data_IF_372619543791
#
_entry.id   IF_372619543791
#
_cell.length_a   1.000
_cell.length_b   1.000
_cell.length_c   1.000
_cell.angle_alpha   90.00
_cell.angle_beta   90.00
_cell.angle_gamma   90.00
#
_symmetry.space_group_name_H-M   'P 1'
#
loop_
_entity.id
_entity.type
_entity.pdbx_description
1 polymer ?
#
# COMPACT_ATOMS: atom_id res chain seq x y z
N UNK A 1 -20.09 -30.29 -45.64
CA UNK A 1 -20.06 -29.12 -45.39
C UNK A 1 -19.25 -28.43 -44.45
N UNK A 2 -19.04 -27.23 -44.78
CA UNK A 2 -18.51 -26.08 -45.31
C UNK A 2 -17.39 -25.93 -45.45
N UNK A 3 -16.64 -25.44 -46.42
CA UNK A 3 -15.18 -24.64 -46.79
C UNK A 3 -15.78 -23.15 -46.89
N UNK A 4 -14.87 -22.34 -46.04
CA UNK A 4 -14.89 -20.65 -46.09
C UNK A 4 -13.35 -20.40 -45.47
N UNK A 5 -12.63 -20.52 -45.94
CA UNK A 5 -11.18 -20.04 -45.76
C UNK A 5 -10.89 -19.74 -47.20
N UNK A 6 -11.25 -18.16 -47.50
CA UNK A 6 -10.44 -17.28 -48.75
C UNK A 6 -11.70 -16.47 -48.71
N UNK A 7 -10.92 -15.03 -47.84
CA UNK A 7 -11.54 -14.01 -48.95
C UNK A 7 -10.75 -12.36 -48.20
N UNK A 8 -9.12 -12.15 -48.15
CA UNK A 8 -8.93 -10.52 -48.16
C UNK A 8 -8.26 -10.52 -49.16
N UNK A 9 -8.27 -9.91 -50.50
CA UNK A 9 -7.72 -9.66 -51.54
C UNK A 9 -6.74 -7.99 -51.60
N UNK A 10 -5.31 -8.94 -51.72
CA UNK A 10 -5.20 -7.23 -52.23
C UNK A 10 -5.38 -6.03 -53.00
N UNK A 11 -5.31 -5.26 -52.56
CA UNK A 11 -5.65 -3.95 -52.87
C UNK A 11 -4.26 -3.00 -53.36
N UNK A 12 -3.93 -3.30 -54.79
CA UNK A 12 -3.53 -2.24 -55.49
C UNK A 12 -3.80 -0.81 -55.24
N UNK A 13 -2.71 0.15 -54.55
CA UNK A 13 -2.43 1.34 -54.29
C UNK A 13 -1.76 2.47 -55.72
N UNK A 14 -2.69 2.75 -56.60
CA UNK A 14 -2.53 3.62 -58.11
C UNK A 14 -1.81 4.70 -56.92
N UNK A 15 -0.51 5.05 -58.14
CA UNK A 15 0.69 5.95 -57.74
C UNK A 15 -0.75 7.75 -57.75
N UNK A 16 -0.85 7.75 -56.69
CA UNK A 16 -1.13 9.16 -56.96
C UNK A 16 -0.09 10.97 -56.80
N UNK A 17 -0.01 11.57 -57.82
CA UNK A 17 0.91 12.51 -57.54
C UNK A 17 1.33 13.70 -56.14
N UNK A 18 2.13 13.37 -55.63
CA UNK A 18 2.38 14.57 -54.51
C UNK A 18 1.87 16.00 -54.87
N UNK A 19 1.18 16.44 -54.25
CA UNK A 19 1.02 18.03 -54.46
C UNK A 19 2.19 18.21 -53.24
N UNK A 20 2.86 18.79 -53.76
CA UNK A 20 3.69 19.66 -52.80
C UNK A 20 2.53 20.76 -51.75
N UNK A 21 2.08 20.24 -50.64
CA UNK A 21 1.43 20.96 -49.55
C UNK A 21 2.52 21.40 -49.11
N UNK A 22 3.11 23.26 -49.25
CA UNK A 22 3.72 24.02 -48.29
C UNK A 22 3.12 24.06 -47.38
N UNK A 23 4.20 23.07 -46.48
CA UNK A 23 3.74 23.50 -44.97
C UNK A 23 4.25 25.05 -44.51
N UNK A 24 3.10 26.00 -43.84
CA UNK A 24 3.58 26.85 -43.36
C UNK A 24 4.09 26.23 -41.74
N UNK A 25 5.18 27.41 -41.50
CA UNK A 25 6.20 27.12 -40.83
C UNK A 25 5.29 27.63 -39.05
N UNK A 26 4.65 26.86 -38.87
CA UNK A 26 4.10 27.06 -37.58
C UNK A 26 5.59 27.24 -36.28
N UNK A 27 5.48 28.48 -35.90
CA UNK A 27 6.82 28.95 -35.38
C UNK A 27 6.79 28.29 -33.87
N UNK A 28 7.66 27.79 -33.14
CA UNK A 28 7.78 27.03 -32.01
C UNK A 28 7.06 28.26 -31.02
N UNK A 29 6.14 27.47 -30.49
CA UNK A 29 5.41 28.47 -29.38
C UNK A 29 6.44 28.62 -28.55
N UNK A 30 6.13 29.97 -28.22
CA UNK A 30 6.88 30.66 -27.29
C UNK A 30 7.29 29.77 -25.94
N UNK A 31 8.01 29.06 -25.39
CA UNK A 31 7.80 28.81 -24.06
C UNK A 31 8.10 29.87 -23.17
N UNK A 32 6.79 30.03 -22.22
CA UNK A 32 7.00 30.97 -21.13
C UNK A 32 7.91 31.46 -20.55
N UNK A 33 8.56 32.28 -20.65
CA UNK A 33 9.72 32.75 -20.13
C UNK A 33 9.73 32.49 -18.36
N UNK A 34 10.88 31.74 -18.01
CA UNK A 34 10.78 31.51 -16.68
C UNK A 34 10.49 32.80 -15.76
N UNK A 35 9.61 32.55 -14.84
CA UNK A 35 8.92 33.34 -14.17
C UNK A 35 9.85 33.99 -13.13
N UNK A 36 10.41 35.43 -12.51
CA UNK A 36 11.52 35.95 -12.50
C UNK A 36 11.12 34.98 -10.55
N UNK A 37 12.08 34.83 -9.82
CA UNK A 37 12.11 34.19 -8.17
C UNK A 37 11.11 35.02 -7.54
N UNK A 38 11.64 36.53 -8.22
CA UNK A 38 10.42 37.36 -7.21
C UNK A 38 9.17 36.84 -7.10
N UNK A 39 8.52 36.60 -8.47
CA UNK A 39 6.90 36.54 -8.85
C UNK A 39 6.75 35.44 -7.87
N UNK A 40 7.45 34.34 -8.14
CA UNK A 40 6.88 33.24 -7.53
C UNK A 40 6.97 32.96 -5.89
N UNK A 41 8.15 33.85 -5.26
CA UNK A 41 7.93 34.19 -3.64
C UNK A 41 6.59 34.60 -3.12
N UNK A 42 6.52 36.13 -3.92
CA UNK A 42 4.78 36.84 -4.75
C UNK A 42 3.52 36.21 -4.17
N UNK A 43 3.98 34.95 -5.49
CA UNK A 43 2.58 34.19 -5.28
C UNK A 43 2.38 33.10 -4.10
N UNK A 44 3.23 32.67 -3.73
CA UNK A 44 3.33 31.95 -2.40
C UNK A 44 3.10 32.79 -1.44
N UNK A 45 3.42 33.94 -0.83
CA UNK A 45 3.12 34.74 -0.05
C UNK A 45 1.56 34.90 -0.04
N UNK A 46 0.98 35.53 -1.40
CA UNK A 46 -0.17 35.65 -1.58
C UNK A 46 -1.18 34.48 -1.15
N UNK A 47 -0.73 33.31 -1.55
CA UNK A 47 -1.86 32.29 -1.41
C UNK A 47 -1.41 31.30 0.00
N UNK A 48 -0.16 31.88 0.64
CA UNK A 48 -0.07 31.47 2.31
C UNK A 48 -1.03 32.69 3.13
N UNK A 49 -1.46 34.31 2.83
CA UNK A 49 -2.27 34.61 3.01
C UNK A 49 -3.97 34.55 2.84
N UNK A 50 -4.08 34.21 1.49
CA UNK A 50 -5.69 33.61 1.32
C UNK A 50 -5.61 32.03 2.41
N UNK A 51 -5.11 31.71 2.36
CA UNK A 51 -4.90 30.28 3.66
C UNK A 51 -5.02 30.65 4.61
N UNK A 52 -4.62 31.29 5.20
CA UNK A 52 -4.58 31.67 6.78
C UNK A 52 -6.25 32.46 7.08
N UNK A 53 -6.85 33.16 5.77
CA UNK A 53 -8.11 33.76 5.76
C UNK A 53 -8.94 32.55 5.96
N UNK A 54 -8.95 31.74 5.24
CA UNK A 54 -9.69 30.54 5.26
C UNK A 54 -9.80 29.59 6.58
N UNK A 55 -8.28 29.52 7.49
CA UNK A 55 -8.34 28.89 8.37
C UNK A 55 -8.80 29.64 9.68
N UNK A 56 -8.63 31.04 9.60
CA UNK A 56 -9.58 31.65 10.41
C UNK A 56 -11.57 31.25 10.12
N UNK A 57 -11.79 31.45 8.86
CA UNK A 57 -12.96 31.11 8.68
C UNK A 57 -13.56 29.58 9.32
N UNK A 58 -12.27 28.49 8.92
CA UNK A 58 -12.80 27.42 9.63
C UNK A 58 -12.29 26.75 11.06
N UNK A 59 -11.73 27.62 11.82
CA UNK A 59 -11.46 27.91 13.04
C UNK A 59 -13.01 28.46 14.10
N UNK A 60 -13.34 29.65 13.46
CA UNK A 60 -14.51 30.22 13.95
C UNK A 60 -15.47 29.10 13.54
N UNK A 61 -16.09 28.41 12.92
CA UNK A 61 -17.01 27.88 12.25
C UNK A 61 -17.41 26.63 13.83
N UNK A 62 -16.17 26.86 14.45
CA UNK A 62 -16.37 25.31 15.25
C UNK A 62 -15.65 24.57 15.32
N UNK A 63 -14.87 23.88 16.09
CA UNK A 63 -14.42 23.06 15.89
C UNK A 63 -14.38 21.42 16.04
N UNK A 64 -15.56 21.17 16.26
CA UNK A 64 -16.82 20.02 16.53
C UNK A 64 -16.50 19.16 15.59
N UNK A 65 -16.12 19.46 14.04
CA UNK A 65 -16.30 18.54 12.58
C UNK A 65 -14.84 18.53 12.17
N UNK A 66 -14.40 19.14 12.15
CA UNK A 66 -12.21 18.86 11.92
C UNK A 66 -11.67 17.86 12.65
N UNK A 67 -11.19 17.01 11.25
CA UNK A 67 -10.51 15.48 11.36
C UNK A 67 -9.11 16.06 11.82
N UNK A 68 -8.27 15.31 12.56
CA UNK A 68 -7.20 15.63 12.96
C UNK A 68 -6.01 15.70 11.82
N UNK A 69 -6.43 15.20 10.84
CA UNK A 69 -5.40 15.90 9.26
C UNK A 69 -5.90 16.99 9.11
N UNK A 70 -7.30 17.99 9.11
CA UNK A 70 -7.55 19.38 9.02
C UNK A 70 -6.55 20.20 9.64
N UNK A 71 -6.49 20.13 11.02
CA UNK A 71 -5.54 20.18 11.93
C UNK A 71 -4.29 20.55 11.94
N UNK A 72 -3.87 19.18 11.69
CA UNK A 72 -2.30 19.44 11.15
C UNK A 72 -1.92 20.01 9.81
N UNK A 73 -2.85 19.73 8.95
CA UNK A 73 -2.77 20.95 7.76
C UNK A 73 -2.74 22.37 8.24
N UNK A 74 -3.95 22.59 8.72
CA UNK A 74 -3.97 24.13 9.24
C UNK A 74 -2.63 24.46 10.21
N UNK A 75 -1.98 23.86 10.77
CA UNK A 75 -1.15 24.15 11.94
C UNK A 75 0.47 23.78 11.23
N UNK A 76 0.73 23.40 9.73
CA UNK A 76 1.70 23.41 9.15
C UNK A 76 1.52 24.31 8.21
N UNK A 77 0.60 24.93 7.62
CA UNK A 77 0.35 26.54 6.89
C UNK A 77 0.34 27.77 7.61
N UNK A 78 -0.14 27.49 8.48
CA UNK A 78 -0.46 28.80 9.83
C UNK A 78 1.35 29.02 10.03
N UNK A 79 2.33 28.24 10.17
CA UNK A 79 3.81 28.13 10.42
C UNK A 79 4.28 28.98 9.61
N UNK A 80 5.33 29.93 9.93
CA UNK A 80 6.08 30.79 9.14
C UNK A 80 7.39 29.67 8.81
N UNK A 81 7.60 28.34 9.25
CA UNK A 81 8.67 27.83 8.72
C UNK A 81 8.31 27.14 7.25
N UNK A 82 9.09 26.55 6.37
CA UNK A 82 8.83 25.51 5.73
C UNK A 82 8.63 24.10 6.08
N UNK A 83 9.32 23.57 7.07
CA UNK A 83 8.85 22.34 7.66
C UNK A 83 8.40 22.31 9.12
N UNK A 84 7.48 21.51 9.64
CA UNK A 84 6.97 21.96 11.20
C UNK A 84 7.52 20.78 11.96
N UNK A 85 7.78 21.03 13.50
CA UNK A 85 7.89 19.44 14.39
C UNK A 85 6.59 19.32 14.42
N UNK A 86 6.56 17.72 14.68
CA UNK A 86 5.68 17.33 15.23
C UNK A 86 4.47 17.90 16.82
N UNK A 87 5.54 18.02 17.35
CA UNK A 87 5.31 19.26 18.57
C UNK A 87 4.72 20.18 18.65
N UNK A 88 5.65 21.10 17.39
CA UNK A 88 5.11 22.26 17.44
C UNK A 88 2.91 22.39 16.47
N UNK A 89 3.54 21.33 15.84
CA UNK A 89 2.00 21.03 15.14
C UNK A 89 1.27 20.92 16.38
N UNK A 90 1.11 19.92 17.46
CA UNK A 90 0.57 19.92 18.25
C UNK A 90 -0.03 20.77 19.34
N UNK A 91 1.10 21.51 19.71
CA UNK A 91 1.10 22.55 20.61
C UNK A 91 0.30 23.63 19.89
N UNK A 92 0.13 24.20 18.15
CA UNK A 92 -0.32 24.54 17.40
C UNK A 92 -2.08 24.59 17.30
N UNK A 93 -2.44 22.77 17.93
CA UNK A 93 -3.87 22.12 17.58
C UNK A 93 -4.16 22.78 19.05
N UNK A 94 -3.32 22.72 20.05
CA UNK A 94 -3.85 22.73 21.63
C UNK A 94 -4.43 24.42 21.94
N UNK A 95 -3.38 25.34 21.08
CA UNK A 95 -3.80 26.93 21.31
C UNK A 95 -4.95 27.07 20.57
N UNK A 96 -4.81 26.24 19.54
CA UNK A 96 -5.93 27.27 18.42
C UNK A 96 -7.52 26.59 18.69
N UNK A 97 -7.14 25.38 18.86
CA UNK A 97 -8.75 24.63 19.45
C UNK A 97 -8.97 24.15 20.61
N UNK A 98 -10.39 24.95 21.35
CA UNK A 98 -10.86 24.62 22.50
C UNK A 98 -11.12 23.38 23.19
N UNK A 99 -11.67 22.63 22.09
CA UNK A 99 -11.88 21.34 22.32
C UNK A 99 -11.00 20.33 22.76
N UNK A 100 -9.62 20.61 22.11
CA UNK A 100 -8.79 19.87 22.62
C UNK A 100 -7.56 20.46 23.40
N UNK A 101 -7.94 21.55 23.71
CA UNK A 101 -6.62 22.29 25.31
C UNK A 101 -7.88 21.69 26.44
N UNK A 102 -9.17 21.53 26.29
CA UNK A 102 -9.70 20.87 27.48
C UNK A 102 -9.38 19.58 27.70
N UNK A 103 -9.39 18.73 26.40
CA UNK A 103 -8.87 17.59 27.38
C UNK A 103 -7.18 17.27 27.61
N UNK A 104 -6.51 18.48 27.18
CA UNK A 104 -4.92 18.33 28.01
C UNK A 104 -5.07 18.36 29.26
N UNK A 105 -5.74 19.90 29.99
CA UNK A 105 -6.01 20.20 30.83
C UNK A 105 -6.15 18.75 31.89
N UNK A 106 -7.25 17.50 31.43
CA UNK A 106 -7.39 16.17 32.10
C UNK A 106 -5.97 15.58 31.85
N UNK A 107 -5.50 15.39 31.08
CA UNK A 107 -4.41 14.64 30.52
C UNK A 107 -3.09 14.91 31.48
N UNK A 108 -3.05 16.43 31.60
CA UNK A 108 -1.52 16.50 32.51
C UNK A 108 -1.57 16.72 33.50
N UNK A 109 -2.85 16.89 34.60
CA UNK A 109 -3.17 16.20 36.06
C UNK A 109 -2.63 14.36 36.19
N UNK A 110 -3.33 13.73 34.79
CA UNK A 110 -3.39 12.26 34.82
C UNK A 110 -1.88 12.16 34.84
N UNK A 111 -0.90 12.54 33.60
CA UNK A 111 0.22 12.32 33.11
C UNK A 111 1.56 12.66 34.61
N UNK A 112 1.04 14.13 34.94
CA UNK A 112 1.97 14.60 36.39
C UNK A 112 1.71 13.61 37.50
N UNK A 113 0.43 13.14 37.65
CA UNK A 113 0.83 11.99 39.06
C UNK A 113 1.27 10.74 38.51
N UNK A 114 1.12 10.44 37.68
CA UNK A 114 1.56 9.16 36.71
C UNK A 114 3.13 8.92 36.81
N UNK A 115 3.67 9.70 36.05
CA UNK A 115 4.55 9.50 35.24
C UNK A 115 5.78 10.72 35.67
N UNK A 116 5.77 11.84 36.58
CA UNK A 116 6.49 12.81 36.81
C UNK A 116 7.30 13.63 35.22
N UNK A 117 6.68 13.39 34.31
CA UNK A 117 7.32 14.38 33.24
C UNK A 117 6.06 14.21 32.60
N UNK A 118 6.20 15.17 31.87
CA UNK A 118 5.48 15.94 30.59
C UNK A 118 5.69 15.51 29.36
N UNK A 119 5.66 14.41 29.20
CA UNK A 119 5.18 13.34 27.63
C UNK A 119 3.73 12.64 27.40
N UNK A 120 3.14 13.66 26.54
CA UNK A 120 2.43 13.12 25.87
C UNK A 120 1.75 12.19 25.33
N UNK A 121 0.85 10.68 25.33
CA UNK A 121 0.86 10.27 23.84
C UNK A 121 -0.32 11.23 22.87
N UNK A 122 0.38 11.43 21.86
CA UNK A 122 -0.31 12.36 21.13
C UNK A 122 -1.71 12.59 20.85
N UNK A 123 -2.00 10.84 20.83
CA UNK A 123 -3.33 10.03 20.36
C UNK A 123 -4.26 10.81 21.24
N UNK A 124 -3.65 10.83 22.75
CA UNK A 124 -4.98 10.99 23.53
C UNK A 124 -5.39 12.53 23.43
N UNK A 125 -4.49 13.67 23.02
CA UNK A 125 -4.51 14.67 22.92
C UNK A 125 -6.13 14.99 21.47
N UNK A 126 -5.23 14.27 20.65
CA UNK A 126 -5.88 14.61 19.29
C UNK A 126 -6.56 13.08 18.67
N UNK A 127 -7.68 12.81 18.69
CA UNK A 127 -7.73 11.44 18.41
C UNK A 127 -7.43 11.02 16.48
N UNK A 128 -6.82 10.05 16.25
CA UNK A 128 -5.66 9.70 15.15
C UNK A 128 -5.16 10.37 14.63
N UNK A 129 -3.96 11.24 15.86
CA UNK A 129 -3.11 12.30 15.24
C UNK A 129 -1.60 11.63 14.55
N UNK A 130 -1.50 10.33 14.99
CA UNK A 130 -0.24 9.66 14.84
C UNK A 130 -0.28 9.33 13.41
N UNK A 131 -1.92 8.17 12.89
CA UNK A 131 -2.58 8.03 11.79
C UNK A 131 -2.87 9.25 10.75
N UNK A 132 -3.27 10.12 11.09
CA UNK A 132 -3.69 11.15 10.22
C UNK A 132 -1.93 11.62 9.41
N UNK A 133 -1.16 11.40 10.11
CA UNK A 133 0.20 11.61 9.47
C UNK A 133 0.83 10.97 8.50
N UNK A 134 -0.12 9.41 8.26
CA UNK A 134 0.22 8.39 7.19
C UNK A 134 -0.67 8.53 6.27
N UNK A 135 -2.05 8.92 6.97
CA UNK A 135 -3.06 9.19 5.89
C UNK A 135 -2.47 9.67 4.11
N UNK A 136 -2.45 9.16 3.75
CA UNK A 136 -2.01 9.50 2.17
C UNK A 136 -2.82 10.44 1.51
N UNK A 137 -4.37 11.28 2.04
CA UNK A 137 -5.43 11.76 1.40
C UNK A 137 -4.36 13.38 2.08
N UNK A 138 -3.71 13.02 3.20
CA UNK A 138 -2.70 14.44 3.90
C UNK A 138 -1.86 14.71 2.72
N UNK A 139 -1.44 15.95 2.44
CA UNK A 139 -1.02 16.83 1.53
C UNK A 139 0.75 17.09 1.78
N UNK A 140 1.16 16.30 3.06
CA UNK A 140 2.17 16.77 3.71
C UNK A 140 3.54 16.07 3.14
N UNK A 141 4.67 16.50 3.14
CA UNK A 141 5.69 16.00 2.54
C UNK A 141 6.56 15.52 3.94
N UNK A 142 7.53 14.88 4.21
CA UNK A 142 8.02 14.21 5.34
C UNK A 142 9.08 14.57 5.15
N UNK A 143 10.01 15.56 5.65
CA UNK A 143 11.65 16.39 5.77
C UNK A 143 12.45 16.02 6.44
N UNK A 144 12.91 14.75 5.89
CA UNK A 144 14.10 13.79 6.81
C UNK A 144 15.36 14.75 6.61
N UNK A 145 15.44 16.11 7.65
CA UNK A 145 16.74 16.32 8.18
C UNK A 145 17.96 15.42 8.64
N UNK A 146 17.69 14.31 8.78
CA UNK A 146 18.31 13.16 9.34
C UNK A 146 17.58 11.87 9.61
N UNK A 147 18.51 10.66 9.63
CA UNK A 147 17.89 9.51 10.32
C UNK A 147 17.55 9.81 12.04
N UNK A 148 16.37 10.49 12.00
CA UNK A 148 15.62 10.74 13.38
C UNK A 148 15.60 9.68 13.79
N UNK A 149 16.12 9.28 14.74
CA UNK A 149 15.89 7.47 15.82
C UNK A 149 14.62 8.19 16.76
N UNK A 150 14.40 9.50 16.97
CA UNK A 150 13.22 10.05 18.13
C UNK A 150 11.92 10.49 16.68
N UNK A 151 10.82 10.37 17.92
CA UNK A 151 9.28 10.86 16.87
C UNK A 151 9.39 12.03 17.05
N UNK A 152 9.85 13.13 17.95
CA UNK A 152 9.94 14.22 18.23
C UNK A 152 10.80 15.15 17.30
N UNK A 153 11.60 14.57 16.40
CA UNK A 153 12.45 15.38 15.28
C UNK A 153 11.74 15.14 13.74
N UNK A 154 10.50 14.52 13.69
CA UNK A 154 10.08 14.49 12.43
C UNK A 154 9.84 16.09 12.44
N UNK A 155 9.89 16.60 10.90
CA UNK A 155 9.28 17.42 10.34
C UNK A 155 8.36 17.16 9.43
N UNK A 156 7.25 18.12 8.86
CA UNK A 156 6.09 17.56 7.74
C UNK A 156 5.84 19.13 7.25
N UNK A 157 6.35 19.04 6.11
CA UNK A 157 6.16 20.54 5.75
C UNK A 157 4.76 20.20 4.33
N UNK A 158 4.32 21.46 3.31
CA UNK A 158 3.28 21.13 2.58
C UNK A 158 3.43 22.31 1.76
N UNK A 159 3.34 21.86 0.64
CA UNK A 159 2.74 22.93 -0.83
C UNK A 159 1.59 23.78 -0.82
N UNK A 160 1.20 25.21 -0.33
CA UNK A 160 0.52 25.58 -0.49
C UNK A 160 -1.00 25.17 -1.27
N UNK A 161 -0.29 25.21 -2.45
CA UNK A 161 -1.61 24.92 -3.50
C UNK A 161 -2.20 23.86 -2.66
N UNK A 162 -1.91 22.89 -2.35
CA UNK A 162 -2.33 21.32 -1.82
C UNK A 162 -2.76 21.49 -1.12
N UNK A 163 -2.41 22.50 0.53
CA UNK A 163 -2.90 22.22 1.31
C UNK A 163 -4.66 23.08 1.01
N UNK A 164 -4.61 24.04 0.11
CA UNK A 164 -5.32 25.29 -0.57
C UNK A 164 -6.76 23.79 -0.99
N UNK A 165 -6.39 22.87 -2.11
CA UNK A 165 -7.45 22.08 -2.61
C UNK A 165 -7.98 21.23 -1.03
N UNK A 166 -6.78 20.74 -0.23
CA UNK A 166 -7.60 20.03 0.84
C UNK A 166 -8.21 20.32 1.65
N UNK A 167 -8.05 22.04 2.28
CA UNK A 167 -8.93 22.31 3.40
C UNK A 167 -9.99 23.48 2.32
N UNK A 168 -10.09 23.41 1.49
CA UNK A 168 -11.45 23.67 0.45
C UNK A 168 -12.42 22.74 0.43
N UNK A 169 -12.09 20.90 1.20
CA UNK A 169 -12.77 19.85 1.18
C UNK A 169 -13.63 20.37 2.28
N UNK A 170 -13.31 20.65 3.43
CA UNK A 170 -13.92 21.32 4.34
C UNK A 170 -14.66 22.42 4.54
N UNK A 171 -14.36 23.20 3.76
CA UNK A 171 -15.73 24.49 3.45
C UNK A 171 -16.66 23.90 3.08
N UNK A 172 -17.35 23.93 4.39
CA UNK A 172 -18.80 23.57 4.29
C UNK A 172 -19.54 24.83 3.34
N UNK A 173 -19.20 24.50 1.97
CA UNK A 173 -20.60 25.81 1.18
C UNK A 173 -21.50 25.36 1.74
N UNK A 174 -22.35 26.57 1.05
CA UNK A 174 -24.06 26.93 1.50
C UNK A 174 -24.74 25.38 0.74
N UNK A 175 -25.33 24.70 1.16
CA UNK A 175 -26.02 23.50 0.75
C UNK A 175 -26.67 23.57 -0.72
N UNK A 176 -26.82 25.02 -1.05
CA UNK A 176 -27.32 25.80 -2.31
C UNK A 176 -26.35 25.50 -3.00
N UNK A 177 -24.94 25.99 -2.54
CA UNK A 177 -23.60 26.38 -3.89
C UNK A 177 -23.54 24.63 -3.59
N UNK A 178 -23.26 23.44 -3.52
CA UNK A 178 -23.61 22.06 -3.79
C UNK A 178 -24.02 21.65 -4.52
N UNK A 179 -25.44 22.19 -4.93
CA UNK A 179 -26.48 21.87 -5.41
C UNK A 179 -26.50 22.55 -7.01
N UNK A 180 -25.45 23.67 -6.95
CA UNK A 180 -24.96 24.07 -8.66
C UNK A 180 -23.51 23.65 -9.16
N UNK A 181 -22.80 23.22 -7.85
CA UNK A 181 -21.56 22.56 -8.91
C UNK A 181 -22.06 20.71 -9.17
N UNK A 182 -22.27 20.91 -10.40
CA UNK A 182 -22.47 19.57 -11.25
C UNK A 182 -21.16 19.00 -10.81
N UNK A 183 -21.16 18.36 -9.91
CA UNK A 183 -19.61 17.44 -9.61
C UNK A 183 -19.19 17.01 -10.70
N UNK A 184 -17.97 17.19 -11.49
CA UNK A 184 -17.80 16.45 -12.58
C UNK A 184 -17.76 14.93 -12.50
N UNK A 185 -18.31 14.39 -13.30
CA UNK A 185 -18.33 12.57 -12.83
C UNK A 185 -17.46 12.23 -13.65
N UNK A 186 -16.88 11.05 -13.16
CA UNK A 186 -15.76 10.54 -14.19
C UNK A 186 -16.35 10.05 -15.54
N UNK A 187 -18.03 9.99 -15.47
CA UNK A 187 -18.49 9.64 -16.77
C UNK A 187 -18.02 10.58 -17.90
N UNK A 188 -18.02 12.08 -17.17
CA UNK A 188 -18.41 12.83 -18.38
C UNK A 188 -16.21 12.83 -18.50
N UNK A 189 -15.39 12.71 -18.22
CA UNK A 189 -14.29 12.19 -19.25
C UNK A 189 -14.30 11.61 -20.68
N UNK A 190 -13.34 11.62 -21.53
CA UNK A 190 -13.55 11.22 -22.80
C UNK A 190 -13.24 9.87 -22.46
N UNK A 191 -13.90 8.57 -23.11
CA UNK A 191 -13.76 7.33 -22.95
C UNK A 191 -12.07 6.65 -23.16
N UNK A 192 -11.30 7.72 -23.57
CA UNK A 192 -10.40 7.21 -23.94
C UNK A 192 -9.37 7.92 -22.81
N UNK A 193 -9.59 8.27 -22.01
CA UNK A 193 -8.79 8.98 -20.91
C UNK A 193 -9.06 8.40 -19.92
N UNK A 194 -10.53 7.89 -19.85
CA UNK A 194 -10.92 6.83 -18.74
C UNK A 194 -9.92 5.39 -18.73
N UNK A 195 -9.75 4.89 -20.36
CA UNK A 195 -9.38 3.67 -20.61
C UNK A 195 -7.94 3.63 -19.51
N UNK A 196 -7.26 4.90 -20.41
CA UNK A 196 -6.41 4.87 -19.88
C UNK A 196 -5.59 4.94 -18.40
N UNK A 197 -6.50 5.72 -17.79
CA UNK A 197 -6.71 5.36 -15.91
C UNK A 197 -7.13 4.49 -15.51
N UNK A 198 -7.69 3.44 -15.89
CA UNK A 198 -8.02 2.41 -15.76
C UNK A 198 -7.01 1.38 -16.26
N UNK A 199 -6.35 1.51 -17.09
CA UNK A 199 -5.13 0.72 -17.59
C UNK A 199 -3.79 0.61 -16.29
N UNK A 200 -3.85 2.13 -16.16
CA UNK A 200 -2.59 2.50 -15.28
C UNK A 200 -3.25 2.10 -13.76
N UNK A 201 -4.54 2.37 -13.52
CA UNK A 201 -4.47 2.02 -12.41
C UNK A 201 -5.09 0.32 -11.83
N UNK A 202 -5.37 -0.29 -12.75
CA UNK A 202 -6.09 -1.76 -12.57
C UNK A 202 -5.35 -3.33 -13.84
N UNK A 203 -4.12 -2.75 -13.96
CA UNK A 203 -3.34 -3.38 -14.80
C UNK A 203 -2.10 -4.22 -13.74
N UNK A 204 -2.45 -4.60 -12.60
CA UNK A 204 -1.61 -4.85 -11.54
C UNK A 204 -2.02 -6.52 -11.18
N UNK A 205 -1.25 -7.52 -12.26
CA UNK A 205 -1.83 -9.08 -11.38
C UNK A 205 -1.21 -9.44 -10.72
N UNK A 206 -0.16 -8.77 -9.66
CA UNK A 206 0.24 -9.21 -8.78
C UNK A 206 0.98 -7.45 -7.94
N UNK A 207 0.57 -7.22 -6.72
CA UNK A 207 1.35 -5.87 -5.81
C UNK A 207 1.93 -6.41 -5.02
N UNK A 208 3.65 -6.97 -5.32
CA UNK A 208 4.30 -7.01 -4.11
C UNK A 208 4.51 -5.64 -3.34
N UNK A 209 4.01 -5.82 -2.25
CA UNK A 209 4.16 -5.29 -0.84
C UNK A 209 6.00 -5.50 -0.13
N UNK A 210 6.78 -4.81 -0.95
CA UNK A 210 8.14 -5.34 -0.44
C UNK A 210 9.08 -4.04 0.31
N UNK A 211 9.58 -3.82 1.56
CA UNK A 211 10.10 -2.90 2.23
C UNK A 211 11.61 -2.51 1.59
N UNK A 212 11.94 -3.65 1.38
CA UNK A 212 13.22 -3.96 0.75
C UNK A 212 13.56 -2.76 -0.82
N UNK A 213 12.41 -2.53 -1.43
CA UNK A 213 12.13 -1.48 -2.37
C UNK A 213 12.23 0.09 -2.00
N UNK A 214 11.34 -0.12 -0.57
CA UNK A 214 11.35 1.22 -0.11
C UNK A 214 13.03 1.09 0.23
N UNK A 215 14.05 1.64 -0.86
CA UNK A 215 15.09 1.37 -0.11
C UNK A 215 15.77 2.10 1.05
N UNK A 216 16.53 1.97 1.60
CA UNK A 216 17.30 3.16 2.36
C UNK A 216 17.86 4.14 1.60
N UNK A 217 17.66 5.18 2.01
CA UNK A 217 17.72 6.74 1.36
C UNK A 217 18.85 6.30 0.17
N UNK A 218 19.31 6.02 -0.57
CA UNK A 218 19.69 6.94 -1.54
C UNK A 218 20.36 8.43 -1.40
N UNK A 219 21.42 8.30 -0.86
CA UNK A 219 22.42 9.67 -0.48
C UNK A 219 21.96 10.84 -1.29
N UNK A 220 21.82 10.78 -2.50
CA UNK A 220 21.46 11.19 -3.69
C UNK A 220 20.02 11.83 -3.86
N UNK A 221 18.74 11.85 -3.32
CA UNK A 221 17.42 12.24 -2.96
C UNK A 221 16.75 11.34 -3.91
N UNK A 222 16.56 10.54 -4.43
CA UNK A 222 15.85 9.41 -5.85
C UNK A 222 14.88 8.92 -4.84
N UNK A 223 14.11 9.54 -5.03
CA UNK A 223 12.45 8.91 -4.85
C UNK A 223 12.59 7.70 -4.27
N UNK A 224 11.63 7.37 -3.25
CA UNK A 224 11.23 5.83 -2.42
C UNK A 224 10.79 5.14 -4.15
N UNK A 225 11.35 4.29 -4.53
CA UNK A 225 10.78 3.40 -5.93
C UNK A 225 9.97 2.37 -4.94
N UNK A 226 8.71 2.60 -4.88
CA UNK A 226 7.90 1.16 -4.73
C UNK A 226 7.95 0.51 -5.75
N UNK A 227 8.58 -0.23 -6.39
CA UNK A 227 8.65 -1.19 -6.76
C UNK A 227 7.62 -2.26 -6.89
N UNK A 228 6.27 -1.57 -8.09
CA UNK A 228 5.73 -2.79 -8.39
C UNK A 228 5.90 -3.65 -8.82
N UNK A 229 6.27 -4.70 -8.34
CA UNK A 229 6.45 -5.82 -9.00
C UNK A 229 5.28 -6.19 -9.93
N UNK A 230 4.70 -6.62 -11.12
CA UNK A 230 4.05 -6.44 -11.77
C UNK A 230 4.21 -7.98 -12.33
N UNK A 231 3.56 -9.41 -12.17
CA UNK A 231 3.69 -10.35 -12.64
C UNK A 231 2.93 -10.65 -13.75
N UNK A 232 3.45 -10.20 -14.87
CA UNK A 232 2.22 -10.27 -16.05
C UNK A 232 1.21 -11.27 -16.17
N UNK A 233 0.19 -11.40 -16.34
CA UNK A 233 -1.08 -12.28 -16.69
C UNK A 233 -0.50 -13.35 -17.63
N UNK A 234 -0.60 -14.92 -17.90
CA UNK A 234 -0.37 -14.50 -19.09
C UNK A 234 -1.80 -14.42 -20.16
N UNK A 235 -1.41 -13.47 -20.97
CA UNK A 235 -2.48 -12.89 -22.03
C UNK A 235 -1.98 -14.08 -22.74
N UNK A 236 -2.45 -15.07 -23.05
CA UNK A 236 -2.58 -16.13 -24.39
C UNK A 236 -3.36 -17.61 -23.63
N UNK A 237 -4.69 -17.81 -24.23
CA UNK A 237 -5.24 -18.73 -24.01
C UNK A 237 -4.89 -19.87 -25.22
N UNK A 238 -4.03 -19.63 -25.54
CA UNK A 238 -3.56 -20.58 -26.77
C UNK A 238 -2.13 -21.50 -26.52
N UNK A 239 -1.79 -21.30 -25.97
CA UNK A 239 0.01 -22.25 -25.26
C UNK A 239 -0.95 -23.33 -24.36
N UNK A 240 -1.24 -24.77 -25.17
CA UNK A 240 -1.62 -25.57 -24.60
C UNK A 240 -1.04 -26.96 -24.01
N UNK A 241 0.64 -25.91 -24.18
CA UNK A 241 1.51 -26.94 -23.93
C UNK A 241 2.33 -26.62 -21.95
N UNK A 242 1.63 -25.77 -21.34
CA UNK A 242 1.73 -25.27 -20.30
C UNK A 242 1.84 -25.82 -19.06
N UNK A 243 1.49 -27.71 -19.06
CA UNK A 243 1.99 -28.57 -17.80
C UNK A 243 3.37 -28.91 -17.61
N UNK A 244 4.44 -28.66 -18.44
CA UNK A 244 5.47 -28.79 -18.33
C UNK A 244 6.61 -27.99 -17.28
N UNK A 245 6.41 -26.51 -17.82
CA UNK A 245 7.14 -25.59 -17.41
C UNK A 245 6.46 -24.93 -16.08
N UNK A 246 7.19 -25.27 -14.81
CA UNK A 246 6.94 -24.55 -13.88
C UNK A 246 6.92 -23.07 -14.22
N UNK A 247 5.83 -22.14 -14.10
CA UNK A 247 5.81 -20.48 -14.25
C UNK A 247 7.21 -20.24 -13.74
N UNK A 248 8.24 -20.14 -14.38
CA UNK A 248 9.34 -19.19 -14.12
C UNK A 248 8.59 -17.83 -14.21
N UNK A 249 8.62 -17.75 -12.87
CA UNK A 249 7.99 -16.64 -12.27
C UNK A 249 9.07 -15.15 -12.73
N UNK A 250 9.22 -15.00 -13.95
CA UNK A 250 10.06 -14.12 -14.58
C UNK A 250 9.73 -12.56 -14.07
N UNK A 251 10.04 -12.10 -12.67
CA UNK A 251 9.70 -11.28 -11.75
C UNK A 251 9.95 -9.77 -13.21
N UNK A 252 9.63 -9.81 -14.43
CA UNK A 252 9.94 -8.96 -15.01
C UNK A 252 9.40 -7.58 -14.02
N UNK A 253 10.86 -6.88 -13.11
CA UNK A 253 10.65 -5.95 -13.20
C UNK A 253 10.42 -4.52 -13.91
N UNK A 254 8.76 -4.57 -13.77
CA UNK A 254 8.49 -3.17 -14.85
C UNK A 254 8.44 -2.25 -13.73
N UNK A 255 9.22 -0.97 -14.20
CA UNK A 255 9.77 0.27 -13.70
C UNK A 255 8.34 1.20 -13.62
N UNK A 256 7.59 0.56 -12.94
CA UNK A 256 6.36 1.81 -13.04
C UNK A 256 6.44 3.03 -12.14
N UNK A 257 5.71 4.14 -11.65
CA UNK A 257 5.72 4.87 -10.98
C UNK A 257 5.61 4.49 -9.83
N UNK A 258 5.89 5.00 -8.41
CA UNK A 258 5.52 4.92 -7.37
C UNK A 258 4.07 4.88 -7.22
N UNK A 259 3.26 4.05 -6.36
CA UNK A 259 1.85 3.78 -6.47
C UNK A 259 1.52 5.30 -5.56
N UNK A 260 2.16 5.83 -5.07
CA UNK A 260 1.25 6.97 -4.81
C UNK A 260 1.36 8.02 -5.76
N UNK A 261 2.30 8.18 -6.73
CA UNK A 261 1.86 8.68 -8.00
C UNK A 261 0.72 8.17 -8.66
N UNK A 262 0.51 6.61 -8.94
CA UNK A 262 -0.40 6.15 -9.21
C UNK A 262 -1.63 6.60 -9.12
N UNK A 263 -2.06 6.47 -7.75
CA UNK A 263 -3.04 7.11 -7.44
C UNK A 263 -3.27 8.00 -6.60
N UNK A 264 -2.28 9.24 -6.94
CA UNK A 264 -2.52 10.69 -6.94
C UNK A 264 -3.16 10.41 -8.28
N UNK A 265 -3.13 10.24 -9.45
CA UNK A 265 -3.69 10.43 -11.00
C UNK A 265 -5.26 10.33 -10.29
N UNK A 266 -5.78 9.08 -9.42
CA UNK A 266 -7.18 9.26 -8.97
C UNK A 266 -7.64 10.38 -8.41
N UNK A 267 -6.50 10.90 -7.21
CA UNK A 267 -6.98 12.32 -6.59
C UNK A 267 -7.20 13.45 -6.99
N UNK A 268 -7.20 12.93 -8.59
CA UNK A 268 -7.41 14.53 -9.32
C UNK A 268 -8.80 15.04 -9.33
N UNK A 269 -9.53 13.68 -8.79
CA UNK A 269 -11.00 14.19 -8.84
C UNK A 269 -11.45 13.17 -7.82
N UNK A 270 -11.77 13.42 -6.48
CA UNK A 270 -12.37 13.33 -5.30
C UNK A 270 -13.76 12.08 -5.92
N UNK A 271 -14.41 12.72 -7.22
CA UNK A 271 -15.27 11.31 -7.23
C UNK A 271 -14.58 9.99 -7.97
N UNK A 272 -13.77 10.35 -8.73
CA UNK A 272 -12.83 9.49 -9.42
C UNK A 272 -12.28 8.56 -8.27
N UNK A 273 -11.76 8.76 -7.51
CA UNK A 273 -10.49 8.32 -6.41
C UNK A 273 -11.90 7.56 -5.90
N UNK A 274 -12.97 8.04 -5.23
CA UNK A 274 -13.64 7.38 -3.80
C UNK A 274 -14.42 6.18 -5.15
N UNK A 275 -14.88 6.63 -6.61
CA UNK A 275 -15.58 5.51 -7.57
C UNK A 275 -14.30 4.08 -7.64
N UNK A 276 -13.07 4.93 -8.14
CA UNK A 276 -11.96 3.66 -8.08
C UNK A 276 -11.36 2.99 -7.56
N UNK A 277 -10.91 3.75 -6.27
CA UNK A 277 -10.10 2.90 -5.23
C UNK A 277 -10.72 1.56 -4.35
N UNK A 278 -12.32 1.10 -4.25
CA UNK A 278 -12.87 -0.08 -4.05
C UNK A 278 -12.36 -0.86 -5.05
N UNK A 279 -12.19 -1.05 -6.67
CA UNK A 279 -11.97 -1.70 -7.58
C UNK A 279 -10.45 -1.89 -7.50
N UNK A 280 -9.17 -1.14 -7.37
CA UNK A 280 -8.48 -1.18 -7.55
C UNK A 280 -8.00 -2.49 -5.94
N UNK A 281 -8.47 -2.29 -4.44
CA UNK A 281 -7.90 -3.10 -3.90
C UNK A 281 -8.61 -4.11 -3.80
N UNK A 282 -9.84 -4.28 -4.99
CA UNK A 282 -10.40 -5.72 -5.16
C UNK A 282 -10.53 -6.47 -6.27
N UNK A 283 -9.68 -5.72 -7.00
CA UNK A 283 -9.42 -6.44 -8.26
C UNK A 283 -7.44 -7.03 -8.19
N UNK A 284 -7.02 -5.83 -6.94
CA UNK A 284 -5.41 -6.48 -7.31
C UNK A 284 -4.85 -7.91 -6.05
N UNK A 285 -4.02 -8.28 -6.30
CA UNK A 285 -3.96 -9.24 -5.07
C UNK A 285 -2.47 -8.56 -4.71
N UNK A 286 -2.59 -8.56 -3.12
CA UNK A 286 -1.59 -8.07 -2.86
C UNK A 286 -0.29 -8.76 -1.57
N UNK A 287 0.59 -9.25 -2.17
CA UNK A 287 1.80 -9.64 -1.64
C UNK A 287 2.63 -9.15 -0.39
N UNK A 288 2.56 -10.04 0.58
CA UNK A 288 3.25 -9.16 1.51
C UNK A 288 4.22 -10.20 1.66
N UNK A 289 5.54 -10.12 1.66
CA UNK A 289 7.41 -10.96 1.62
C UNK A 289 7.09 -11.47 2.75
N UNK A 290 6.87 -10.73 4.51
CA UNK A 290 7.18 -11.24 5.70
C UNK A 290 5.62 -10.74 6.48
N UNK A 291 6.04 -10.78 7.97
CA UNK A 291 5.30 -10.31 8.93
C UNK A 291 5.78 -8.54 8.64
N UNK A 292 6.40 -8.26 9.36
CA UNK A 292 6.69 -6.60 8.62
C UNK A 292 5.71 -6.20 7.80
N UNK A 293 6.22 -6.59 6.67
CA UNK A 293 5.58 -6.01 5.60
C UNK A 293 4.15 -6.27 5.82
N UNK A 294 3.30 -7.38 6.21
CA UNK A 294 2.18 -7.46 6.77
C UNK A 294 1.54 -6.17 7.86
N UNK A 295 2.51 -6.03 8.54
CA UNK A 295 1.64 -4.96 9.83
C UNK A 295 2.22 -3.78 9.22
N UNK A 296 2.90 -3.51 8.29
CA UNK A 296 2.85 -2.33 7.99
C UNK A 296 1.71 -1.97 6.72
N UNK A 297 1.63 -2.57 6.02
CA UNK A 297 0.21 -2.69 5.39
C UNK A 297 -0.79 -2.58 6.08
N UNK A 298 -1.26 -2.91 7.39
CA UNK A 298 -2.20 -2.54 7.81
C UNK A 298 -2.39 -1.45 8.49
N UNK A 299 -1.04 -1.28 8.53
CA UNK A 299 -0.81 0.52 9.56
C UNK A 299 -1.28 1.14 8.78
N UNK A 300 -0.28 1.09 7.33
CA UNK A 300 -0.56 2.37 6.31
C UNK A 300 -1.62 2.63 5.70
N UNK A 301 -2.28 1.35 5.67
CA UNK A 301 -3.55 1.23 5.02
C UNK A 301 -4.80 2.23 5.76
N UNK A 302 -5.40 3.22 5.86
CA UNK A 302 -6.58 3.15 6.06
C UNK A 302 -7.88 1.90 6.74
N UNK A 303 -8.69 2.40 7.40
CA UNK A 303 -9.76 0.88 7.65
C UNK A 303 -10.54 1.18 6.68
N UNK A 304 -10.74 2.20 5.92
CA UNK A 304 -11.78 2.37 5.37
C UNK A 304 -11.42 1.58 3.45
N UNK A 305 -9.92 1.62 3.39
CA UNK A 305 -9.27 1.10 2.17
C UNK A 305 -9.50 -0.21 2.42
N UNK A 306 -8.75 -0.91 3.67
CA UNK A 306 -8.76 -2.03 3.92
C UNK A 306 -9.49 -3.02 3.71
N UNK A 307 -10.80 -2.42 3.94
CA UNK A 307 -11.96 -3.04 3.56
C UNK A 307 -12.14 -3.29 2.28
N UNK A 308 -11.95 -2.63 1.08
CA UNK A 308 -11.56 -3.20 -0.05
C UNK A 308 -10.83 -4.27 -1.04
N UNK A 309 -9.49 -4.46 0.55
CA UNK A 309 -8.73 -5.93 0.01
C UNK A 309 -9.50 -6.96 0.31
N UNK A 310 -9.47 -7.37 -1.55
CA UNK A 310 -10.29 -8.74 -1.68
C UNK A 310 -8.98 -9.98 -1.42
N UNK A 311 -7.86 -9.68 -1.44
CA UNK A 311 -6.98 -10.61 -2.45
C UNK A 311 -5.45 -10.45 -1.73
N UNK A 312 -5.30 -11.08 -0.75
CA UNK A 312 -3.73 -11.51 0.06
C UNK A 312 -2.94 -12.72 -0.49
N UNK A 313 -1.52 -12.17 -0.26
CA UNK A 313 -0.76 -13.51 -0.06
C UNK A 313 0.62 -12.95 1.29
N UNK A 314 0.40 -13.95 2.10
CA UNK A 314 1.14 -13.73 3.16
C UNK A 314 2.46 -14.96 3.01
N UNK A 315 3.69 -14.28 3.19
CA UNK A 315 4.84 -15.64 3.24
C UNK A 315 5.48 -15.74 4.56
N UNK A 316 5.92 -16.75 4.82
CA UNK A 316 6.31 -17.18 5.99
C UNK A 316 7.83 -18.00 5.74
N UNK A 317 8.74 -16.44 5.96
CA UNK A 317 9.96 -17.07 5.66
C UNK A 317 10.51 -17.23 7.23
N UNK A 318 10.96 -18.24 7.09
CA UNK A 318 12.67 -18.39 8.15
C UNK A 318 13.28 -17.81 8.27
N UNK A 319 13.72 -17.37 9.76
CA UNK A 319 15.13 -16.25 9.62
C UNK A 319 14.12 -14.74 9.86
N UNK A 320 13.19 -14.25 8.76
CA UNK A 320 12.75 -12.69 9.49
C UNK A 320 11.75 -12.41 10.42
N UNK A 321 11.01 -13.13 10.95
CA UNK A 321 10.34 -13.31 12.02
C UNK A 321 11.24 -12.77 13.14
N UNK A 322 12.37 -13.35 13.27
CA UNK A 322 13.50 -13.04 14.47
C UNK A 322 13.22 -11.39 15.18
N UNK A 323 13.24 -10.78 13.53
CA UNK A 323 13.02 -8.76 13.57
C UNK A 323 11.57 -8.05 14.54
N UNK A 324 10.90 -9.39 14.32
CA UNK A 324 9.27 -9.14 14.07
C UNK A 324 8.44 -8.87 15.92
N UNK A 325 8.01 -8.13 16.16
CA UNK A 325 7.47 -7.47 17.06
C UNK A 325 5.74 -8.26 17.41
N UNK A 326 5.78 -9.53 18.17
CA UNK A 326 4.42 -9.96 18.08
C UNK A 326 3.22 -9.61 18.61
N UNK A 327 3.52 -8.00 19.23
CA UNK A 327 2.12 -6.96 19.32
C UNK A 327 1.81 -6.33 18.48
N UNK A 328 2.68 -6.32 17.16
CA UNK A 328 2.64 -5.55 15.93
C UNK A 328 2.03 -6.51 15.45
N UNK A 329 2.00 -7.56 15.16
CA UNK A 329 1.62 -8.98 14.76
C UNK A 329 0.15 -9.02 14.60
N UNK A 330 -0.27 -9.14 16.27
CA UNK A 330 -1.26 -9.46 16.82
C UNK A 330 -2.01 -8.41 16.78
N UNK A 331 -1.75 -7.22 16.62
CA UNK A 331 -3.08 -5.65 16.17
C UNK A 331 -3.06 -5.79 14.67
N UNK A 332 -1.83 -6.08 13.76
CA UNK A 332 -2.25 -6.61 12.16
C UNK A 332 -3.50 -7.98 11.92
N UNK A 333 -3.28 -8.86 13.04
CA UNK A 333 -4.47 -9.96 12.77
C UNK A 333 -5.43 -9.50 12.89
N UNK A 334 -5.35 -8.26 14.13
CA UNK A 334 -6.96 -7.91 15.11
C UNK A 334 -7.72 -7.37 13.70
N UNK A 335 -6.98 -6.34 12.78
CA UNK A 335 -7.63 -5.29 11.77
C UNK A 335 -8.21 -6.30 10.75
N UNK A 336 -7.42 -6.76 10.77
CA UNK A 336 -7.57 -8.43 9.20
C UNK A 336 -8.89 -9.28 10.34
N UNK A 337 -9.07 -9.39 11.13
CA UNK A 337 -10.23 -9.80 12.04
C UNK A 337 -11.39 -9.11 11.76
N UNK A 338 -11.20 -7.79 11.64
CA UNK A 338 -12.15 -6.94 11.39
C UNK A 338 -13.13 -6.94 10.17
N UNK A 339 -11.92 -7.45 9.14
CA UNK A 339 -12.02 -7.43 7.39
C UNK A 339 -13.45 -8.73 7.09
N UNK A 340 -14.41 -7.65 6.43
CA UNK A 340 -15.51 -8.54 6.33
C UNK A 340 -15.71 -9.97 5.18
N UNK A 341 -14.20 -10.20 5.49
CA UNK A 341 -14.13 -11.46 4.37
C UNK A 341 -12.92 -11.54 2.83
N UNK A 342 -11.78 -12.23 2.65
CA UNK A 342 -10.78 -11.98 2.02
C UNK A 342 -11.44 -13.02 0.49
N UNK A 343 -11.68 -12.84 -0.71
CA UNK A 343 -11.93 -13.49 -1.96
C UNK A 343 -11.13 -14.97 -1.51
N UNK A 344 -9.80 -14.42 -1.59
CA UNK A 344 -8.33 -15.08 -1.67
C UNK A 344 -7.42 -14.95 -0.97
N UNK A 345 -6.93 -15.77 0.35
CA UNK A 345 -6.17 -16.08 1.05
C UNK A 345 -3.96 -16.96 0.35
N UNK A 346 -3.61 -16.62 -0.08
CA UNK A 346 -2.43 -17.32 -0.17
C UNK A 346 -1.43 -17.38 0.68
N UNK A 347 -1.19 -18.41 1.26
CA UNK A 347 -0.26 -18.75 2.55
C UNK A 347 1.46 -19.32 1.60
N UNK A 348 2.20 -18.91 1.64
CA UNK A 348 3.56 -18.79 1.09
C UNK A 348 4.52 -19.71 2.50
N UNK A 349 4.75 -20.43 1.76
CA UNK A 349 5.69 -21.29 2.51
C UNK A 349 6.62 -21.87 1.82
N UNK A 350 7.77 -21.69 1.39
CA UNK A 350 9.08 -22.05 0.54
C UNK A 350 9.17 -23.42 0.68
N UNK A 351 9.52 -24.03 1.87
CA UNK A 351 10.25 -25.22 2.38
C UNK A 351 9.58 -25.59 3.81
N UNK A 352 8.67 -26.09 4.09
CA UNK A 352 8.84 -26.17 5.93
C UNK A 352 9.66 -26.85 6.65
N UNK A 353 10.38 -27.81 5.84
CA UNK A 353 11.67 -28.14 6.60
C UNK A 353 12.70 -26.87 7.34
N UNK A 354 12.74 -25.94 6.71
CA UNK A 354 13.55 -24.62 7.19
C UNK A 354 13.02 -24.03 8.54
N UNK A 355 11.89 -24.19 8.57
CA UNK A 355 10.66 -23.96 10.17
C UNK A 355 11.11 -24.75 11.07
N UNK A 356 11.38 -26.12 10.66
CA UNK A 356 11.11 -26.98 11.96
C UNK A 356 12.50 -27.32 12.27
N UNK A 357 13.18 -27.07 11.18
CA UNK A 357 14.79 -27.58 11.87
C UNK A 357 15.23 -25.99 12.45
N UNK A 358 14.91 -25.21 12.71
CA UNK A 358 15.66 -24.00 13.67
C UNK A 358 15.64 -24.28 14.95
N UNK A 359 16.94 -24.77 15.58
CA UNK A 359 16.97 -24.75 16.67
C UNK A 359 17.06 -23.96 17.41
N UNK A 360 17.51 -24.04 18.69
CA UNK A 360 17.02 -22.78 19.93
C UNK A 360 18.90 -23.12 20.49
N UNK A 361 19.37 -22.13 21.33
CA UNK A 361 20.65 -22.09 21.88
C UNK A 361 21.18 -23.82 22.41
N UNK A 362 20.28 -24.38 23.05
CA UNK A 362 20.09 -25.49 23.34
C UNK A 362 20.12 -27.03 22.99
N UNK A 363 19.91 -26.59 21.23
CA UNK A 363 19.75 -27.45 20.31
C UNK A 363 18.08 -28.02 20.28
N UNK A 364 17.43 -27.96 20.91
CA UNK A 364 16.44 -28.17 20.58
C UNK A 364 15.13 -27.61 19.49
N UNK A 365 14.79 -27.83 18.87
CA UNK A 365 13.33 -27.63 17.63
C UNK A 365 13.24 -26.16 18.36
N UNK A 366 13.12 -25.29 17.76
CA UNK A 366 12.56 -23.86 18.43
C UNK A 366 11.07 -23.93 18.01
N UNK A 367 10.68 -25.05 16.73
CA UNK A 367 9.44 -25.33 16.13
C UNK A 367 9.13 -27.02 15.69
N UNK A 368 9.09 -27.72 16.72
CA UNK A 368 8.76 -29.07 16.32
C UNK A 368 7.42 -29.41 15.94
N UNK A 369 6.40 -28.46 15.85
CA UNK A 369 4.81 -28.36 15.06
C UNK A 369 4.53 -27.50 14.28
N UNK A 370 3.71 -27.43 13.16
CA UNK A 370 3.15 -26.25 12.90
C UNK A 370 2.40 -25.02 13.74
N UNK A 371 1.94 -26.08 14.65
CA UNK A 371 1.11 -25.30 15.55
C UNK A 371 1.91 -24.43 16.23
N UNK A 372 2.95 -24.61 16.53
CA UNK A 372 4.60 -23.35 17.21
C UNK A 372 4.40 -22.54 16.48
N UNK A 373 4.23 -22.58 15.03
CA UNK A 373 4.72 -21.46 14.12
C UNK A 373 3.65 -20.03 14.46
N UNK A 374 4.64 -18.92 14.46
CA UNK A 374 4.35 -18.07 15.30
C UNK A 374 3.43 -16.97 14.50
N UNK A 375 1.61 -16.85 15.20
CA UNK A 375 1.19 -15.99 14.60
C UNK A 375 -0.13 -16.96 13.29
N UNK A 376 0.32 -18.05 13.75
CA UNK A 376 -0.33 -19.26 12.72
C UNK A 376 -1.88 -19.30 13.17
N UNK A 377 -1.98 -19.56 14.26
CA UNK A 377 -2.94 -19.93 15.62
C UNK A 377 -3.51 -18.78 15.51
N UNK A 378 -3.48 -17.54 15.66
CA UNK A 378 -4.64 -16.61 15.69
C UNK A 378 -4.57 -15.98 13.81
N UNK A 379 -3.75 -16.54 13.01
CA UNK A 379 -4.28 -15.91 11.21
C UNK A 379 -5.06 -17.09 10.83
N UNK A 380 -5.43 -18.28 11.86
CA UNK A 380 -6.77 -19.13 11.75
C UNK A 380 -7.91 -18.49 11.30
N UNK A 381 -7.72 -17.87 12.45
CA UNK A 381 -9.63 -16.95 12.49
C UNK A 381 -9.55 -15.90 11.31
N UNK A 382 -8.44 -15.17 10.61
CA UNK A 382 -8.48 -14.60 8.97
C UNK A 382 -8.98 -15.69 8.42
N UNK A 383 -8.64 -16.55 8.40
CA UNK A 383 -8.19 -17.89 7.28
C UNK A 383 -9.84 -18.64 7.13
N UNK A 384 -10.67 -18.69 8.19
CA UNK A 384 -11.38 -19.00 8.57
C UNK A 384 -12.68 -18.10 7.74
N UNK A 385 -12.83 -16.69 6.84
CA UNK A 385 -12.94 -15.91 6.90
C UNK A 385 -12.64 -15.90 5.06
N UNK A 386 -11.58 -16.64 4.41
CA UNK A 386 -11.76 -16.44 3.20
C UNK A 386 -12.46 -17.14 2.36
N UNK A 387 -12.82 -17.55 1.07
CA UNK A 387 -13.60 -17.67 0.12
C UNK A 387 -12.51 -19.10 -0.35
N UNK A 388 -11.45 -18.51 -0.55
CA UNK A 388 -10.54 -19.23 -1.08
C UNK A 388 -8.89 -19.61 -0.33
N UNK A 389 -8.79 -20.24 0.32
CA UNK A 389 -7.17 -20.92 0.97
C UNK A 389 -6.41 -21.55 0.15
N UNK A 390 -5.44 -20.72 -0.83
CA UNK A 390 -4.57 -21.43 -1.14
C UNK A 390 -2.63 -21.39 -0.57
N UNK A 391 -2.25 -22.75 -0.51
CA UNK A 391 -0.83 -22.81 -0.26
C UNK A 391 -0.22 -22.86 -1.21
N UNK A 392 1.02 -22.39 -0.82
CA UNK A 392 2.34 -22.47 -2.02
C UNK A 392 3.66 -22.21 -1.60
N UNK A 393 3.90 -23.54 -1.97
CA UNK A 393 5.01 -24.00 -1.34
C UNK A 393 5.24 -25.59 -1.32
N UNK A 394 6.22 -25.83 -0.49
CA UNK A 394 6.29 -27.43 0.10
C UNK A 394 5.81 -27.43 1.52
N UNK A 395 4.70 -27.24 2.09
CA UNK A 395 4.07 -27.50 3.26
C UNK A 395 3.08 -28.02 3.99
N UNK A 396 2.87 -29.39 3.47
CA UNK A 396 1.89 -30.35 4.03
C UNK A 396 1.77 -30.41 5.29
N UNK A 397 2.20 -30.42 6.65
CA UNK A 397 2.16 -30.52 8.11
C UNK A 397 1.28 -29.22 8.30
N UNK A 398 1.48 -27.78 7.19
CA UNK A 398 1.21 -26.46 8.05
C UNK A 398 0.06 -26.68 7.33
N UNK A 399 -0.32 -26.78 6.00
CA UNK A 399 -1.91 -27.29 5.56
C UNK A 399 -2.66 -28.07 6.06
N UNK A 400 -2.07 -29.63 6.53
CA UNK A 400 -3.12 -30.23 6.97
C UNK A 400 -3.51 -29.67 8.11
N UNK A 401 -2.51 -28.53 9.18
CA UNK A 401 -2.91 -28.24 10.29
C UNK A 401 -3.84 -26.84 10.31
N UNK A 402 -3.82 -26.29 8.99
CA UNK A 402 -4.68 -25.23 9.29
C UNK A 402 -6.16 -25.54 8.70
N UNK A 403 -5.94 -26.69 8.08
CA UNK A 403 -7.06 -26.95 7.31
C UNK A 403 -8.19 -27.70 8.55
N UNK A 404 -7.44 -28.40 9.07
CA UNK A 404 -8.02 -29.51 10.11
C UNK A 404 -8.66 -28.16 11.30
N UNK A 405 -7.84 -27.31 11.74
CA UNK A 405 -8.19 -26.23 12.53
C UNK A 405 -9.31 -25.11 12.01
N UNK A 406 -9.37 -25.12 10.40
CA UNK A 406 -10.86 -24.43 10.20
C UNK A 406 -12.05 -25.88 10.19
N UNK A 407 -11.80 -27.15 9.87
CA UNK A 407 -12.81 -27.65 10.25
C UNK A 407 -13.04 -28.19 11.48
N UNK A 408 -12.35 -28.54 12.15
CA UNK A 408 -12.99 -28.75 13.58
C UNK A 408 -12.70 -27.78 14.97
N UNK A 409 -12.26 -26.72 14.79
CA UNK A 409 -11.98 -25.68 15.42
C UNK A 409 -11.00 -25.61 16.29
N UNK A 410 -10.94 -25.58 17.91
CA UNK A 410 -9.89 -25.37 18.62
C UNK A 410 -8.99 -26.80 19.28
N UNK A 411 -9.78 -28.11 18.64
CA UNK A 411 -9.95 -29.59 19.37
C UNK A 411 -9.69 -29.91 18.23
N UNK A 412 -8.72 -29.76 17.21
CA UNK A 412 -8.57 -30.86 16.51
C UNK A 412 -8.03 -32.48 16.51
N UNK A 413 -8.67 -33.03 15.71
CA UNK A 413 -8.02 -34.71 16.08
C UNK A 413 -6.86 -34.32 15.99
N UNK A 414 -5.29 -34.75 16.46
CA UNK A 414 -4.33 -34.82 16.83
C UNK A 414 -3.80 -35.86 15.27
N UNK A 415 -2.92 -35.18 14.31
CA UNK A 415 -2.88 -35.90 13.11
C UNK A 415 -1.25 -36.53 13.66
N UNK A 416 -1.96 -38.14 13.63
CA UNK A 416 -0.67 -38.97 13.96
C UNK A 416 0.42 -38.87 12.92
N UNK A 417 1.12 -38.43 13.81
CA UNK A 417 2.84 -38.61 12.90
C UNK A 417 3.03 -39.10 11.91
N UNK A 418 2.90 -39.20 10.75
CA UNK A 418 2.74 -39.46 9.07
C UNK A 418 4.44 -39.81 9.31
N UNK A 419 4.97 -41.05 9.68
CA UNK A 419 6.25 -41.54 9.97
C UNK A 419 6.86 -41.60 8.33
N UNK A 420 7.07 -40.81 8.24
CA UNK A 420 7.82 -41.22 6.55
C UNK A 420 8.76 -41.96 6.60
N UNK A 421 8.82 -42.62 6.44
CA UNK A 421 9.94 -43.96 6.32
C UNK A 421 11.06 -43.26 6.00
N UNK A 422 12.13 -42.92 6.26
CA UNK A 422 13.66 -42.78 5.84
C UNK A 422 13.69 -43.23 4.52
N UNK A 423 13.67 -42.35 3.64
CA UNK A 423 14.14 -43.14 2.24
C UNK A 423 15.58 -43.29 2.37
N UNK A 424 15.48 -44.70 2.06
CA UNK A 424 16.73 -45.21 2.16
C UNK A 424 17.07 -44.79 0.87
N UNK A 425 18.45 -44.60 1.11
CA UNK A 425 19.19 -43.73 -0.02
C UNK A 425 19.58 -45.21 -0.33
N UNK A 426 19.24 -46.29 -1.26
CA UNK A 426 19.65 -47.59 -2.01
C UNK A 426 20.07 -46.21 -3.30
N UNK A 427 22.16 -46.83 -2.58
CA UNK A 427 22.92 -46.63 -3.55
C UNK A 427 22.93 -47.70 -4.36
N UNK A 428 22.16 -47.03 -5.89
CA UNK A 428 22.08 -47.73 -7.20
C UNK A 428 23.80 -47.95 -7.03
N UNK A 429 24.50 -48.61 -6.94
CA UNK A 429 25.60 -49.05 -7.45
C UNK A 429 25.56 -49.22 -8.76
N UNK A 430 25.88 -48.61 -10.11
CA UNK A 430 25.99 -48.31 -11.97
C UNK A 430 27.08 -49.50 -11.12
N UNK A 431 26.76 -50.84 -11.62
CA UNK A 431 27.72 -51.70 -12.09
C UNK A 431 28.39 -51.15 -13.54
N UNK A 432 29.46 -50.75 -13.98
CA UNK A 432 30.32 -50.42 -14.85
C UNK A 432 30.69 -52.22 -15.49
N UNK A 433 30.53 -52.43 -16.25
CA UNK A 433 30.62 -53.77 -16.79
C UNK A 433 30.25 -53.20 -18.29
N UNK A 434 31.31 -52.81 -18.63
CA UNK A 434 31.35 -52.41 -19.94
C UNK A 434 32.62 -52.70 -21.13
N UNK A 435 33.03 -53.82 -20.89
CA UNK A 435 34.32 -54.20 -21.51
C UNK A 435 34.28 -55.50 -22.55
N UNK A 436 34.33 -55.50 -23.31
CA UNK A 436 35.02 -56.79 -24.56
C UNK A 436 33.49 -57.03 -25.45
N UNK A 437 33.55 -56.80 -27.12
CA UNK A 437 33.40 -57.76 -27.74
C UNK A 437 34.23 -56.88 -29.19
N UNK A 438 35.10 -57.65 -29.37
CA UNK A 438 35.48 -57.90 -30.81
C UNK A 438 34.95 -58.86 -31.48
#
# INVERSE_FOLDING_TARGET
MADLSDHIQRRHFLNLPRKKKSTAQVSPTQVPAAQSKSEKQAAQEWLRSDLKQQIERLAWAGDSDLSASALITMAVVSSNEESVHRADILGWIISNSKRHACSVGNIISDCIRYYGSIRFPCEQVVEDFDGSFQSYEMPLEDVHDSPATSWDSQKSSILPHRARTYLMSFDKRSPDEEATTTSFRFLDLPPELRIRIYELVFSFPSIVFDKRSVGRYSRRGDYEQTHLHVQRRPWSTNDLNAFEHRPIEERISLKTRPLTQILSLLCVSKFLYREAVPYFYSMNHFRLVDFKDFALFTRVLAPSRLMHVCSISISYIPGRMKVFNLKQLKHAITLLHLHQGFRKIEVRIDLEEDWFDIKTKDGHHKYPHAEDLPGLKDMIKVFKKANELVFVGDCPEVEAYVRNMIRYGENPPRTKKVDFAPVTEESATIDDDFEEFA
#
